data_IF_233956319164
#
_entry.id   IF_233956319164
#
_cell.length_a   1.000
_cell.length_b   1.000
_cell.length_c   1.000
_cell.angle_alpha   90.00
_cell.angle_beta   90.00
_cell.angle_gamma   90.00
#
_symmetry.space_group_name_H-M   'P 1'
#
loop_
_entity.id
_entity.type
_entity.pdbx_description
1 polymer ?
#
# COMPACT_ATOMS: atom_id res chain seq x y z
N UNK A 1 -7.68 11.58 -0.45
CA UNK A 1 -6.19 11.54 0.10
C UNK A 1 -4.61 11.86 -0.97
N UNK A 2 -4.48 13.23 -0.81
CA UNK A 2 -3.30 13.33 -2.04
C UNK A 2 -2.06 12.79 -2.10
N UNK A 3 -1.53 12.41 -0.82
CA UNK A 3 -0.21 12.00 -0.45
C UNK A 3 -0.65 10.42 0.41
N UNK A 4 0.28 9.32 0.24
CA UNK A 4 0.75 8.63 1.30
C UNK A 4 2.20 9.03 2.54
N UNK A 5 1.65 8.74 3.60
CA UNK A 5 2.58 9.00 4.21
C UNK A 5 4.45 8.41 3.64
N UNK A 6 5.10 9.30 4.65
CA UNK A 6 6.24 8.45 4.01
C UNK A 6 6.97 7.64 5.31
N UNK A 7 5.78 7.61 6.42
CA UNK A 7 6.47 7.13 7.53
C UNK A 7 6.18 5.48 7.54
N UNK A 8 6.63 4.56 7.32
CA UNK A 8 6.50 3.00 7.18
C UNK A 8 4.99 2.49 7.90
N UNK A 9 5.31 2.74 9.21
CA UNK A 9 3.69 2.24 9.94
C UNK A 9 2.88 2.69 9.54
N UNK A 10 2.76 4.46 9.19
CA UNK A 10 1.79 4.90 8.69
C UNK A 10 1.57 4.86 7.35
N UNK A 11 2.48 4.66 6.76
CA UNK A 11 1.93 3.98 5.01
C UNK A 11 1.39 2.85 4.90
N UNK A 12 1.35 1.85 6.24
CA UNK A 12 1.28 0.42 6.34
C UNK A 12 -0.49 0.63 6.29
N UNK A 13 -0.64 1.39 7.21
CA UNK A 13 -1.90 1.44 8.07
C UNK A 13 -2.78 2.19 6.65
N UNK A 14 -2.43 3.07 5.93
CA UNK A 14 -2.78 3.96 5.22
C UNK A 14 -3.05 3.16 3.96
N UNK A 15 -2.09 2.44 3.43
CA UNK A 15 -2.45 1.47 2.66
C UNK A 15 -3.70 0.33 2.74
N UNK A 16 -3.74 -0.14 3.57
CA UNK A 16 -4.50 -1.22 4.14
C UNK A 16 -5.80 -0.85 4.39
N UNK A 17 -6.15 0.17 4.76
CA UNK A 17 -7.14 0.88 4.77
C UNK A 17 -7.81 1.36 3.20
N UNK A 18 -7.05 2.01 2.61
CA UNK A 18 -7.40 2.11 0.57
C UNK A 18 -7.85 0.94 0.12
N UNK A 19 -6.72 -0.31 0.58
CA UNK A 19 -7.16 -1.11 -0.15
C UNK A 19 -8.68 -1.92 0.81
N UNK A 20 -9.01 -1.69 1.75
CA UNK A 20 -10.30 -2.61 2.49
C UNK A 20 -10.94 -2.19 1.66
N UNK A 21 -11.35 -0.48 1.65
CA UNK A 21 -12.58 0.45 1.63
C UNK A 21 -12.52 1.12 -0.01
N UNK A 22 -10.99 1.53 -0.32
CA UNK A 22 -11.23 2.57 -2.08
C UNK A 22 -10.91 1.09 -3.50
N UNK A 23 -10.00 0.48 -2.92
CA UNK A 23 -9.83 -0.10 -4.08
C UNK A 23 -9.94 -1.55 -3.77
N UNK A 24 -9.80 -2.21 -4.88
CA UNK A 24 -9.77 -3.96 -5.27
C UNK A 24 -8.18 -4.91 -5.61
N UNK A 25 -7.62 -3.41 -6.03
CA UNK A 25 -5.95 -4.32 -6.63
C UNK A 25 -5.15 -3.38 -5.47
N UNK A 26 -4.07 -3.73 -5.54
CA UNK A 26 -2.75 -2.67 -5.14
C UNK A 26 -2.40 -1.90 -6.38
N UNK A 27 -2.75 -3.14 -7.55
CA UNK A 27 -2.43 -2.22 -8.97
C UNK A 27 -3.49 -0.71 -9.14
N UNK A 28 -4.52 -1.11 -8.60
CA UNK A 28 -5.76 -0.22 -8.98
C UNK A 28 -5.32 1.28 -8.01
N UNK A 29 -4.92 0.93 -7.06
CA UNK A 29 -4.32 1.72 -5.84
C UNK A 29 -2.55 2.79 -6.28
N UNK A 30 -2.33 2.25 -7.20
CA UNK A 30 -0.66 2.42 -7.13
C UNK A 30 -1.55 3.83 -8.43
N UNK A 31 -1.95 2.87 -9.36
CA UNK A 31 -2.51 3.95 -10.74
C UNK A 31 -3.13 4.91 -10.35
N UNK A 32 -4.34 4.91 -9.14
CA UNK A 32 -4.60 6.09 -9.04
C UNK A 32 -4.00 7.11 -8.28
N UNK A 33 -3.01 6.77 -7.22
CA UNK A 33 -2.39 7.44 -6.28
C UNK A 33 -1.04 8.06 -7.04
N UNK A 34 -0.61 7.32 -8.47
CA UNK A 34 0.29 7.80 -9.10
C UNK A 34 1.59 7.21 -8.16
N UNK A 35 1.72 6.16 -7.57
CA UNK A 35 2.48 5.75 -7.09
C UNK A 35 3.06 4.67 -7.91
N UNK A 36 4.46 4.36 -7.59
CA UNK A 36 4.79 2.87 -8.30
C UNK A 36 4.74 1.77 -7.48
N UNK A 37 4.27 0.56 -7.97
CA UNK A 37 4.11 -0.67 -6.77
C UNK A 37 5.16 -0.75 -6.37
N UNK A 38 6.45 -1.02 -7.26
CA UNK A 38 7.40 -1.79 -6.72
C UNK A 38 8.22 -1.17 -5.80
N UNK A 39 8.12 0.55 -5.89
CA UNK A 39 8.60 1.21 -4.90
C UNK A 39 8.11 1.34 -3.39
N UNK A 40 6.85 1.24 -3.78
CA UNK A 40 6.24 0.73 -2.52
C UNK A 40 6.09 -0.77 -2.01
N UNK A 41 6.23 -1.75 -2.26
CA UNK A 41 6.40 -2.33 -1.70
C UNK A 41 7.64 -2.68 -1.05
N UNK A 42 9.00 -2.14 -1.77
CA UNK A 42 9.91 -2.23 -1.07
C UNK A 42 10.11 -1.20 -0.21
N UNK A 43 9.64 -0.10 -0.15
CA UNK A 43 9.56 0.42 1.40
C UNK A 43 8.61 -0.15 2.08
N UNK A 44 7.57 -0.68 2.44
CA UNK A 44 7.08 -1.51 3.15
C UNK A 44 7.85 -2.80 3.38
N UNK A 45 8.12 -3.41 2.38
CA UNK A 45 8.94 -4.87 2.87
C UNK A 45 10.37 -4.16 4.16
N UNK A 46 10.58 -3.16 3.23
CA UNK A 46 12.09 -2.41 4.52
C UNK A 46 11.92 -2.26 6.09
N UNK A 47 10.52 -2.09 5.83
CA UNK A 47 9.69 -2.17 7.51
C UNK A 47 9.08 -3.12 7.49
N UNK A 48 9.61 -4.37 7.22
CA UNK A 48 8.96 -5.78 7.76
C UNK A 48 7.73 -6.43 7.03
N UNK A 49 7.04 -5.48 6.58
CA UNK A 49 5.91 -5.51 5.93
C UNK A 49 5.99 -6.35 4.45
N UNK A 50 5.18 -7.21 4.24
CA UNK A 50 4.42 -7.87 2.41
C UNK A 50 3.20 -8.06 2.36
N UNK A 51 2.93 -7.89 1.02
CA UNK A 51 1.50 -7.65 0.33
C UNK A 51 1.45 -9.02 0.07
N UNK A 52 0.04 -9.38 0.63
CA UNK A 52 -0.26 -10.49 0.59
C UNK A 52 -1.77 -10.55 -0.50
N UNK A 53 -1.49 -11.40 -1.73
CA UNK A 53 -2.58 -11.16 -2.48
C UNK A 53 -3.49 -11.85 -2.33
N UNK A 54 -3.95 -13.18 -1.72
CA UNK A 54 -4.65 -14.03 -0.85
C UNK A 54 -5.49 -12.71 0.13
N UNK A 55 -4.65 -11.79 0.92
CA UNK A 55 -5.53 -11.39 1.91
C UNK A 55 -5.66 -10.66 1.39
N UNK A 56 -5.49 -9.78 0.70
CA UNK A 56 -5.78 -8.42 0.18
C UNK A 56 -5.25 -7.07 0.73
N UNK A 57 -3.83 -7.54 1.48
CA UNK A 57 -3.61 -6.27 2.38
C UNK A 57 -1.81 -6.77 2.64
N UNK A 58 -0.85 -5.73 3.19
CA UNK A 58 0.32 -5.71 4.08
C UNK A 58 -0.06 -6.38 5.15
N UNK A 59 0.91 -7.38 5.55
CA UNK A 59 1.60 -7.77 6.69
C UNK A 59 2.68 -8.33 7.29
#
# INVERSE_FOLDING_TARGET
>A
MEHLPNDPMMLFSAVNMLLRDEYTSLDALCEDMNVDRTALEDKLKAAGFEYSEQYHKFW
#
